data_IF_327272317116
#
_entry.id   IF_327272317116
#
_cell.length_a   1.000
_cell.length_b   1.000
_cell.length_c   1.000
_cell.angle_alpha   90.00
_cell.angle_beta   90.00
_cell.angle_gamma   90.00
#
_symmetry.space_group_name_H-M   'P 1'
#
loop_
_entity.id
_entity.type
_entity.pdbx_description
1 polymer ?
#
# COMPACT_ATOMS: atom_id res chain seq x y z
N UNK A 1 -7.76 -24.16 -38.66
CA UNK A 1 -8.08 -24.48 -37.91
C UNK A 1 -7.23 -23.36 -36.98
N UNK A 2 -7.23 -22.15 -36.04
CA UNK A 2 -5.87 -21.72 -35.44
C UNK A 2 -6.55 -22.28 -33.55
N UNK A 3 -5.24 -22.99 -33.51
CA UNK A 3 -5.07 -23.42 -32.62
C UNK A 3 -4.54 -21.92 -31.37
N UNK A 4 -5.73 -21.88 -30.11
CA UNK A 4 -5.33 -20.82 -29.23
C UNK A 4 -3.84 -20.87 -28.85
N UNK A 5 -2.84 -20.03 -29.00
CA UNK A 5 -1.67 -19.89 -28.66
C UNK A 5 -1.65 -20.34 -27.08
N UNK A 6 -1.14 -20.85 -26.27
CA UNK A 6 -1.18 -20.45 -25.20
C UNK A 6 -0.62 -18.88 -25.06
N UNK A 7 -1.15 -18.69 -23.77
CA UNK A 7 -0.60 -17.37 -23.33
C UNK A 7 0.40 -17.56 -22.92
N UNK A 8 1.49 -16.59 -22.84
CA UNK A 8 2.77 -16.47 -22.59
C UNK A 8 2.58 -15.76 -20.65
N UNK A 9 2.90 -16.22 -19.62
CA UNK A 9 2.80 -15.56 -17.84
C UNK A 9 4.20 -15.49 -17.45
N UNK A 10 4.07 -14.44 -16.98
CA UNK A 10 5.44 -14.27 -16.47
C UNK A 10 5.21 -14.31 -14.98
N UNK A 11 4.27 -14.49 -14.41
CA UNK A 11 3.91 -14.55 -12.98
C UNK A 11 2.59 -16.03 -12.66
N UNK A 12 3.51 -16.68 -11.42
CA UNK A 12 2.59 -17.77 -11.56
C UNK A 12 2.57 -18.25 -9.55
N UNK A 13 1.33 -18.69 -9.33
CA UNK A 13 1.22 -18.26 -7.53
C UNK A 13 0.35 -19.57 -7.27
N UNK A 14 0.98 -20.12 -5.84
CA UNK A 14 0.17 -21.00 -5.21
C UNK A 14 -0.15 -20.92 -3.85
N UNK A 15 -0.97 -21.67 -3.22
CA UNK A 15 -1.17 -22.04 -2.07
C UNK A 15 -0.42 -23.07 -1.20
N UNK A 16 0.37 -22.78 -0.26
CA UNK A 16 1.28 -23.76 0.37
C UNK A 16 0.55 -23.69 1.33
N UNK A 17 0.24 -25.30 1.83
CA UNK A 17 -0.29 -25.44 3.19
C UNK A 17 0.51 -26.92 3.81
N UNK A 18 1.43 -26.85 4.67
CA UNK A 18 2.32 -28.05 5.63
C UNK A 18 1.98 -27.87 6.85
N UNK A 19 2.25 -28.90 7.65
CA UNK A 19 2.43 -29.06 9.08
C UNK A 19 3.85 -28.65 9.49
N UNK A 20 4.28 -28.41 10.18
CA UNK A 20 5.74 -28.32 11.07
C UNK A 20 5.50 -29.60 11.68
N UNK A 21 7.38 -30.18 12.38
CA UNK A 21 7.33 -30.65 13.26
C UNK A 21 6.84 -31.01 14.54
N UNK A 22 6.15 -29.77 15.01
CA UNK A 22 5.39 -29.62 16.54
C UNK A 22 3.80 -29.11 16.36
N UNK A 23 3.86 -30.44 14.90
CA UNK A 23 2.27 -30.40 14.50
C UNK A 23 1.35 -28.84 14.38
N UNK A 24 2.10 -28.10 14.20
CA UNK A 24 1.21 -26.43 13.99
C UNK A 24 1.22 -26.53 11.90
N UNK A 25 -0.05 -26.37 12.02
CA UNK A 25 -0.71 -26.39 10.25
C UNK A 25 -0.10 -24.78 9.83
N UNK A 26 0.74 -24.56 9.03
CA UNK A 26 0.86 -23.29 8.40
C UNK A 26 0.64 -22.96 7.27
N UNK A 27 0.23 -21.78 6.43
CA UNK A 27 -0.14 -21.22 4.91
C UNK A 27 -0.06 -20.17 4.79
N UNK A 28 0.39 -20.18 3.97
CA UNK A 28 1.20 -19.00 2.82
C UNK A 28 0.40 -19.12 1.56
N UNK A 29 0.71 -18.04 0.93
CA UNK A 29 1.17 -18.18 -0.86
C UNK A 29 2.14 -17.73 -1.34
N UNK A 30 2.73 -18.80 -1.80
CA UNK A 30 3.82 -18.48 -3.09
C UNK A 30 3.60 -17.87 -4.30
N UNK A 31 4.84 -16.97 -4.84
CA UNK A 31 4.69 -16.66 -5.91
C UNK A 31 5.63 -16.50 -6.92
N UNK A 32 6.63 -16.91 -8.00
CA UNK A 32 7.14 -17.38 -9.03
C UNK A 32 6.92 -16.25 -9.79
N UNK A 33 8.12 -15.40 -10.32
CA UNK A 33 8.20 -14.70 -11.51
C UNK A 33 9.41 -14.86 -12.24
N UNK A 34 8.76 -15.30 -13.25
CA UNK A 34 9.87 -15.66 -14.07
C UNK A 34 11.17 -14.70 -14.88
N UNK A 35 11.94 -15.47 -15.86
CA UNK A 35 12.93 -13.84 -15.86
C UNK A 35 12.54 -13.81 -17.21
N UNK A 36 11.46 -14.85 -17.91
CA UNK A 36 10.95 -15.13 -19.20
C UNK A 36 9.96 -15.54 -19.35
N UNK A 37 8.99 -14.69 -20.46
CA UNK A 37 7.24 -15.27 -20.76
C UNK A 37 7.65 -16.80 -20.60
N UNK A 38 6.76 -17.43 -19.58
CA UNK A 38 6.49 -19.14 -20.21
C UNK A 38 5.24 -18.92 -20.58
N UNK A 39 4.86 -20.41 -21.18
CA UNK A 39 3.96 -20.96 -21.27
C UNK A 39 2.97 -21.43 -20.18
N UNK A 40 1.77 -21.07 -20.11
CA UNK A 40 0.74 -20.95 -18.92
C UNK A 40 0.97 -22.69 -18.70
N UNK A 41 1.56 -23.64 -19.05
CA UNK A 41 1.44 -24.78 -18.74
C UNK A 41 2.57 -25.19 -17.78
N UNK A 42 3.54 -24.28 -18.48
CA UNK A 42 5.39 -24.86 -17.87
C UNK A 42 5.23 -23.58 -16.66
N UNK A 43 4.75 -22.60 -16.48
CA UNK A 43 4.33 -21.77 -15.21
C UNK A 43 3.85 -22.07 -14.11
N UNK A 44 2.94 -23.05 -14.92
CA UNK A 44 1.87 -23.84 -13.62
C UNK A 44 2.88 -24.96 -12.79
N UNK A 45 3.26 -25.79 -13.55
CA UNK A 45 4.37 -26.47 -13.38
C UNK A 45 5.43 -26.72 -12.36
N UNK A 46 6.63 -25.18 -12.56
CA UNK A 46 7.40 -24.45 -12.16
C UNK A 46 6.73 -24.15 -10.49
N UNK A 47 5.51 -23.70 -10.28
CA UNK A 47 4.93 -23.10 -9.34
C UNK A 47 4.14 -24.44 -8.50
N UNK A 48 3.93 -25.46 -9.04
CA UNK A 48 3.16 -27.16 -8.23
C UNK A 48 4.50 -27.68 -7.91
N UNK A 49 5.30 -27.67 -8.53
CA UNK A 49 6.83 -27.87 -8.18
C UNK A 49 7.23 -27.30 -7.02
N UNK A 50 7.35 -26.42 -7.08
CA UNK A 50 7.92 -25.00 -5.88
C UNK A 50 7.21 -24.62 -4.94
N UNK A 51 6.05 -25.17 -5.20
CA UNK A 51 4.82 -25.59 -3.75
C UNK A 51 4.95 -26.63 -3.08
N UNK A 52 5.17 -27.85 -3.42
CA UNK A 52 6.10 -29.10 -3.05
C UNK A 52 6.80 -28.96 -2.62
N UNK A 53 8.34 -28.33 -2.88
CA UNK A 53 9.25 -28.06 -1.79
C UNK A 53 9.75 -27.22 -1.17
N UNK A 54 8.45 -26.35 -0.81
CA UNK A 54 8.43 -25.27 0.34
C UNK A 54 7.37 -25.76 1.03
N UNK A 55 6.59 -26.91 0.93
CA UNK A 55 5.87 -27.89 2.05
C UNK A 55 6.77 -28.54 2.38
N UNK A 56 7.80 -29.05 1.90
CA UNK A 56 8.63 -30.09 2.19
C UNK A 56 9.60 -29.33 3.38
N UNK A 57 10.39 -27.94 3.55
CA UNK A 57 10.79 -27.61 4.09
C UNK A 57 10.30 -26.85 4.84
N UNK A 58 8.76 -26.29 4.73
CA UNK A 58 7.87 -26.08 5.99
C UNK A 58 8.01 -27.76 7.14
N UNK A 59 7.70 -29.00 6.45
CA UNK A 59 7.50 -29.80 7.23
C UNK A 59 9.00 -30.26 7.87
N UNK A 60 10.02 -29.67 7.43
CA UNK A 60 11.43 -30.16 8.78
C UNK A 60 11.51 -28.89 9.44
N UNK A 61 10.79 -28.25 9.34
CA UNK A 61 10.87 -26.72 9.58
C UNK A 61 10.77 -27.62 11.83
N UNK A 62 11.77 -27.17 12.58
CA UNK A 62 11.65 -27.75 14.38
C UNK A 62 10.13 -26.65 14.45
N UNK A 63 9.86 -26.02 14.26
CA UNK A 63 9.12 -24.77 14.96
C UNK A 63 8.32 -24.00 13.82
N UNK A 64 7.09 -23.77 13.82
CA UNK A 64 6.42 -22.59 13.27
C UNK A 64 6.96 -21.29 13.45
N UNK A 65 7.36 -20.67 14.65
CA UNK A 65 7.79 -20.04 14.62
C UNK A 65 9.16 -19.43 13.88
N UNK A 66 10.32 -20.24 13.71
CA UNK A 66 11.17 -20.12 12.83
C UNK A 66 10.91 -19.65 11.54
N UNK A 67 9.97 -20.44 11.37
CA UNK A 67 9.68 -19.85 9.48
C UNK A 67 8.97 -18.21 9.21
N UNK A 68 8.02 -17.98 10.59
CA UNK A 68 7.50 -16.69 10.24
C UNK A 68 8.34 -15.52 11.10
N UNK A 69 9.58 -15.71 11.45
CA UNK A 69 10.28 -14.70 11.81
C UNK A 69 11.76 -14.30 11.29
N UNK A 70 12.06 -15.84 10.14
CA UNK A 70 13.09 -16.04 8.94
C UNK A 70 12.86 -16.31 7.41
N UNK A 71 11.44 -15.43 6.72
CA UNK A 71 11.21 -15.91 5.61
C UNK A 71 12.28 -16.18 4.57
N UNK A 72 13.05 -14.66 4.90
CA UNK A 72 14.24 -14.74 4.11
C UNK A 72 15.72 -15.74 3.92
N UNK A 73 15.29 -16.61 4.59
CA UNK A 73 16.07 -17.89 4.89
C UNK A 73 15.34 -19.16 4.35
N UNK A 74 14.10 -19.15 5.33
CA UNK A 74 13.04 -19.76 3.70
C UNK A 74 12.63 -19.82 2.36
N UNK A 75 13.43 -18.92 2.32
CA UNK A 75 13.49 -18.61 0.56
C UNK A 75 14.65 -18.66 -0.14
N UNK A 76 15.92 -18.47 0.73
CA UNK A 76 17.24 -18.90 0.41
C UNK A 76 17.04 -20.18 0.20
N UNK A 77 16.80 -21.18 1.33
CA UNK A 77 16.53 -23.02 1.31
C UNK A 77 15.20 -23.23 0.19
N UNK A 78 14.93 -22.82 -0.36
CA UNK A 78 13.69 -22.73 -1.21
C UNK A 78 14.33 -22.79 -2.61
N UNK A 79 15.46 -21.62 -2.74
CA UNK A 79 16.15 -21.58 -4.21
C UNK A 79 17.57 -22.70 -4.22
N UNK A 80 17.69 -22.61 -3.36
CA UNK A 80 19.01 -24.18 -3.14
C UNK A 80 18.32 -25.41 -3.30
N UNK A 81 17.28 -25.69 -3.68
CA UNK A 81 16.49 -26.60 -3.73
C UNK A 81 15.72 -27.02 -5.10
N UNK A 82 15.59 -25.80 -5.77
CA UNK A 82 14.81 -26.04 -6.96
C UNK A 82 15.16 -26.23 -8.44
N UNK A 83 14.23 -27.43 -8.85
CA UNK A 83 15.47 -28.36 -9.86
C UNK A 83 15.69 -27.40 -10.90
N UNK A 84 16.63 -27.40 -11.27
CA UNK A 84 17.58 -27.25 -12.78
C UNK A 84 16.49 -27.30 -13.77
N UNK A 85 15.71 -27.90 -13.77
CA UNK A 85 14.77 -28.25 -15.18
C UNK A 85 13.63 -27.23 -15.05
N UNK A 86 13.37 -26.56 -14.06
CA UNK A 86 12.45 -25.40 -14.32
C UNK A 86 12.66 -24.04 -14.53
N UNK A 87 12.13 -23.21 -15.88
CA UNK A 87 12.24 -22.39 -15.69
C UNK A 87 13.06 -21.09 -15.19
N UNK A 88 13.82 -20.44 -15.68
CA UNK A 88 14.49 -19.38 -15.08
C UNK A 88 13.49 -18.58 -14.11
N UNK A 89 14.18 -18.44 -13.03
CA UNK A 89 13.23 -17.49 -11.68
C UNK A 89 13.75 -16.60 -11.61
N UNK A 90 13.24 -15.45 -11.50
CA UNK A 90 13.84 -13.75 -11.24
C UNK A 90 13.67 -13.70 -9.87
N UNK A 91 12.39 -13.97 -8.97
CA UNK A 91 11.91 -13.73 -7.70
C UNK A 91 11.26 -14.51 -7.67
N UNK A 92 11.62 -14.92 -6.13
CA UNK A 92 9.98 -15.57 -5.35
C UNK A 92 9.81 -15.29 -4.15
N UNK A 93 8.33 -14.72 -4.05
CA UNK A 93 7.68 -13.71 -2.95
C UNK A 93 6.88 -14.81 -2.15
N UNK A 94 6.79 -14.87 -0.70
CA UNK A 94 5.90 -15.30 -0.28
C UNK A 94 5.42 -14.35 0.84
N UNK A 95 4.08 -14.94 0.77
CA UNK A 95 2.63 -13.85 1.47
C UNK A 95 1.99 -14.41 2.52
N UNK A 96 1.63 -13.86 3.26
CA UNK A 96 -0.06 -13.87 4.36
C UNK A 96 0.43 -15.92 5.02
N UNK A 97 2.11 -15.67 5.17
CA UNK A 97 2.34 -16.96 6.02
C UNK A 97 1.66 -16.94 7.60
N UNK A 98 0.76 -17.36 7.50
CA UNK A 98 0.47 -17.64 9.06
C UNK A 98 -0.32 -19.30 9.63
N UNK A 99 -0.29 -19.15 10.95
CA UNK A 99 -0.89 -20.49 11.83
C UNK A 99 -2.18 -20.89 11.27
N UNK A 100 -2.64 -21.81 10.53
CA UNK A 100 -3.88 -22.78 10.87
C UNK A 100 -4.53 -22.81 12.20
N UNK A 101 -5.37 -22.42 12.72
CA UNK A 101 -5.86 -22.75 13.89
C UNK A 101 -5.73 -21.92 15.49
N UNK A 102 -4.99 -21.21 15.02
CA UNK A 102 -4.51 -20.22 15.86
C UNK A 102 -5.32 -19.29 16.26
N UNK A 103 -6.48 -19.20 17.06
CA UNK A 103 -7.47 -18.35 17.91
C UNK A 103 -6.75 -16.88 17.91
N UNK A 104 -5.19 -16.79 18.01
CA UNK A 104 -4.50 -15.80 18.31
C UNK A 104 -4.52 -14.98 16.76
N UNK A 105 -4.44 -15.65 15.61
CA UNK A 105 -4.17 -15.30 14.20
C UNK A 105 -5.25 -14.97 13.78
N UNK A 106 -6.59 -15.46 14.35
CA UNK A 106 -8.00 -15.37 13.44
C UNK A 106 -8.57 -13.81 13.98
N UNK A 107 -8.29 -13.34 15.10
CA UNK A 107 -8.60 -12.34 15.46
C UNK A 107 -8.22 -11.22 14.55
N UNK A 108 -7.06 -11.40 13.98
CA UNK A 108 -6.41 -10.05 12.61
C UNK A 108 -7.31 -10.08 11.31
N UNK A 109 -7.79 -11.43 11.06
CA UNK A 109 -8.32 -11.64 9.54
C UNK A 109 -9.83 -11.94 9.67
N UNK A 110 -10.47 -12.02 10.76
CA UNK A 110 -11.94 -12.08 10.50
C UNK A 110 -12.63 -10.65 10.89
N UNK A 111 -13.31 -10.10 9.91
CA UNK A 111 -14.07 -9.03 9.90
C UNK A 111 -14.48 -7.58 10.20
N UNK A 112 -14.37 -6.74 9.40
CA UNK A 112 -15.17 -5.38 9.78
C UNK A 112 -15.55 -5.06 8.79
N UNK A 113 -16.90 -6.03 8.26
CA UNK A 113 -18.05 -6.03 7.90
C UNK A 113 -19.28 -6.62 8.56
N UNK A 114 -19.92 -5.80 9.81
CA UNK A 114 -20.73 -6.02 10.47
C UNK A 114 -21.26 -4.41 11.22
N UNK A 115 -21.66 -3.61 10.95
CA UNK A 115 -23.01 -2.92 10.74
C UNK A 115 -23.40 -2.41 12.43
N UNK A 116 -23.99 -1.23 11.91
CA UNK A 116 -24.39 0.30 12.82
C UNK A 116 -25.56 -0.44 13.95
N UNK A 117 -24.56 0.03 15.56
CA UNK A 117 -25.66 0.35 16.37
C UNK A 117 -25.53 1.26 17.10
N UNK A 118 -26.60 2.02 17.23
CA UNK A 118 -26.38 3.74 17.77
C UNK A 118 -26.10 3.54 19.57
N UNK A 119 -25.33 4.03 19.50
CA UNK A 119 -24.85 4.57 20.81
C UNK A 119 -26.06 5.66 21.32
N UNK A 120 -27.07 5.70 22.25
CA UNK A 120 -27.30 7.09 23.03
C UNK A 120 -26.55 7.05 24.14
N UNK A 121 -26.48 8.36 24.77
CA UNK A 121 -25.78 8.82 25.87
C UNK A 121 -26.22 8.27 27.23
N UNK A 122 -25.09 8.41 28.31
CA UNK A 122 -25.85 7.93 29.64
C UNK A 122 -26.48 8.46 30.35
N UNK A 123 -27.48 8.82 30.68
CA UNK A 123 -27.96 9.69 31.77
C UNK A 123 -28.09 8.54 33.47
N UNK A 124 -27.29 9.19 34.35
CA UNK A 124 -27.20 8.95 35.77
C UNK A 124 -28.44 8.28 36.62
N UNK A 125 -28.89 7.18 36.98
CA UNK A 125 -29.04 7.47 38.40
C UNK A 125 -29.13 5.68 39.06
N UNK A 126 -29.02 5.79 40.96
CA UNK A 126 -29.13 4.64 41.54
C UNK A 126 -30.40 3.65 41.56
N UNK A 127 -29.57 2.46 42.28
CA UNK A 127 -29.77 1.93 43.33
C UNK A 127 -31.22 0.64 42.64
N UNK A 128 -30.40 -0.74 43.07
CA UNK A 128 -30.80 -2.10 43.53
C UNK A 128 -31.99 -3.06 43.21
N UNK A 129 -31.42 -3.97 43.64
CA UNK A 129 -31.82 -5.52 43.57
C UNK A 129 -32.65 -6.41 42.35
N UNK A 130 -31.70 -7.24 41.98
CA UNK A 130 -32.27 -8.75 41.92
C UNK A 130 -33.90 -9.21 41.93
N UNK A 131 -34.00 -10.63 41.62
CA UNK A 131 -33.42 -11.35 40.26
C UNK A 131 -34.36 -11.75 39.65
N UNK A 132 -34.85 -12.83 38.48
CA UNK A 132 -35.29 -13.83 37.84
C UNK A 132 -35.55 -13.67 36.67
N UNK A 133 -35.57 -15.89 35.79
CA UNK A 133 -35.94 -16.04 34.90
C UNK A 133 -35.84 -15.53 33.11
N UNK A 134 -35.46 -16.53 32.70
CA UNK A 134 -35.23 -16.68 31.48
C UNK A 134 -36.52 -17.45 30.55
N UNK A 135 -36.70 -17.25 29.36
CA UNK A 135 -37.81 -17.78 28.75
C UNK A 135 -36.83 -18.37 27.21
N UNK A 136 -37.42 -18.97 26.22
CA UNK A 136 -36.72 -19.89 25.33
C UNK A 136 -36.67 -19.87 23.86
N UNK A 137 -36.62 -20.25 22.78
CA UNK A 137 -36.53 -19.66 21.67
C UNK A 137 -37.52 -20.48 21.07
N UNK A 138 -37.94 -19.71 20.17
CA UNK A 138 -38.52 -20.26 19.13
C UNK A 138 -38.16 -20.71 17.52
N UNK A 139 -38.88 -21.37 16.72
CA UNK A 139 -38.10 -22.42 15.83
C UNK A 139 -38.24 -22.05 14.33
N UNK A 140 -37.08 -23.08 13.46
CA UNK A 140 -36.68 -22.52 12.24
C UNK A 140 -38.19 -23.49 11.32
N UNK A 141 -38.04 -22.93 10.39
CA UNK A 141 -39.03 -24.15 9.38
C UNK A 141 -38.30 -23.69 7.81
N UNK A 142 -38.17 -25.01 7.76
CA UNK A 142 -37.55 -26.05 6.56
C UNK A 142 -38.75 -25.40 5.57
N UNK A 143 -37.72 -25.20 4.22
CA UNK A 143 -38.36 -26.06 2.66
C UNK A 143 -37.66 -26.02 1.73
N UNK A 144 -38.49 -27.07 0.96
CA UNK A 144 -37.59 -28.22 0.46
C UNK A 144 -37.44 -27.27 -1.35
N UNK A 145 -36.99 -28.18 -2.39
CA UNK A 145 -36.62 -27.57 -3.89
C UNK A 145 -37.22 -27.97 -4.90
N UNK A 146 -36.84 -27.07 -5.92
CA UNK A 146 -37.74 -27.29 -7.13
C UNK A 146 -37.04 -26.67 -8.40
N UNK A 147 -36.39 -27.26 -9.59
CA UNK A 147 -36.64 -27.56 -10.69
C UNK A 147 -36.37 -26.18 -11.89
N UNK A 148 -35.00 -26.44 -12.77
CA UNK A 148 -35.20 -26.28 -13.43
C UNK A 148 -36.20 -27.12 -14.79
N UNK A 149 -36.26 -26.51 -16.34
CA UNK A 149 -35.26 -25.90 -17.19
C UNK A 149 -35.75 -25.43 -18.43
N UNK A 150 -34.58 -24.97 -19.27
CA UNK A 150 -34.84 -24.79 -20.49
C UNK A 150 -35.32 -23.44 -21.66
N UNK A 151 -33.97 -23.45 -22.68
CA UNK A 151 -34.32 -23.16 -24.06
C UNK A 151 -34.53 -21.76 -24.87
N UNK A 152 -33.37 -21.87 -25.59
CA UNK A 152 -33.54 -20.73 -27.14
C UNK A 152 -32.66 -19.41 -27.10
N UNK A 153 -32.08 -19.24 -28.08
CA UNK A 153 -31.68 -19.43 -29.17
C UNK A 153 -30.87 -18.47 -30.32
N UNK A 154 -29.51 -18.73 -30.43
CA UNK A 154 -29.04 -17.48 -31.89
C UNK A 154 -29.53 -16.60 -32.39
N UNK A 155 -28.78 -15.95 -32.38
CA UNK A 155 -28.29 -15.32 -34.17
C UNK A 155 -26.90 -14.43 -34.29
N UNK A 156 -26.60 -14.66 -35.23
CA UNK A 156 -25.12 -14.30 -35.70
C UNK A 156 -26.44 -13.28 -36.99
N UNK A 157 -25.51 -12.20 -37.73
CA UNK A 157 -24.99 -11.14 -37.82
C UNK A 157 -25.32 -10.29 -38.71
N UNK A 158 -24.78 -9.25 -39.18
CA UNK A 158 -24.52 -8.90 -40.66
C UNK A 158 -23.14 -7.68 -40.09
N UNK A 159 -22.42 -8.16 -41.52
CA UNK A 159 -20.96 -7.66 -42.21
C UNK A 159 -21.07 -6.35 -42.11
N UNK A 160 -20.02 -5.36 -41.76
CA UNK A 160 -19.65 -3.99 -42.74
C UNK A 160 -17.97 -4.31 -43.28
N UNK A 161 -17.53 -3.50 -44.24
CA UNK A 161 -16.37 -3.64 -45.30
C UNK A 161 -15.46 -2.62 -44.94
N UNK A 162 -13.85 -3.14 -45.23
CA UNK A 162 -13.01 -2.14 -45.34
C UNK A 162 -12.54 -1.48 -44.65
N UNK A 163 -11.26 -1.01 -44.05
CA UNK A 163 -9.63 -0.27 -45.03
C UNK A 163 -8.82 -0.91 -44.14
N UNK A 164 -7.55 -0.85 -45.32
CA UNK A 164 -6.03 -1.68 -44.43
C UNK A 164 -5.41 0.47 -44.81
N UNK A 165 -4.61 0.14 -43.75
CA UNK A 165 -3.49 1.35 -43.72
C UNK A 165 -2.53 1.10 -42.48
N UNK A 166 -1.24 1.20 -42.87
CA UNK A 166 -0.25 1.41 -41.89
C UNK A 166 0.14 2.07 -41.08
N UNK A 167 -0.34 2.06 -39.91
CA UNK A 167 0.60 3.36 -38.98
C UNK A 167 1.12 2.88 -37.80
N UNK A 168 2.47 3.68 -37.82
CA UNK A 168 3.72 3.42 -36.80
C UNK A 168 3.06 3.53 -34.78
N UNK A 169 4.00 2.14 -34.67
CA UNK A 169 3.23 1.97 -33.51
C UNK A 169 4.06 3.10 -32.39
N UNK A 170 3.72 4.22 -32.25
CA UNK A 170 4.01 5.03 -31.41
C UNK A 170 3.29 3.98 -29.95
N UNK A 171 4.26 4.00 -28.93
CA UNK A 171 4.09 3.38 -27.84
C UNK A 171 3.40 4.48 -27.12
N UNK A 172 2.16 3.93 -26.99
CA UNK A 172 0.76 4.43 -26.11
C UNK A 172 1.48 4.75 -24.71
N UNK A 173 1.71 5.45 -24.20
CA UNK A 173 2.06 5.30 -22.87
C UNK A 173 0.63 5.61 -21.84
N UNK A 174 0.33 3.88 -21.53
CA UNK A 174 -0.71 3.82 -20.67
C UNK A 174 -0.56 4.62 -20.00
N UNK A 175 -1.63 6.01 -19.33
CA UNK A 175 -1.92 6.49 -18.66
C UNK A 175 -2.43 5.88 -17.38
N UNK A 176 -2.22 4.90 -16.74
CA UNK A 176 -2.83 4.05 -15.96
C UNK A 176 -3.38 5.29 -14.51
N UNK A 177 -4.82 5.92 -14.39
CA UNK A 177 -4.75 6.72 -14.03
C UNK A 177 -4.29 6.51 -12.39
N UNK A 178 -4.05 7.05 -11.48
CA UNK A 178 -3.84 7.13 -10.27
C UNK A 178 -5.21 7.12 -9.57
N UNK A 179 -6.30 6.37 -10.00
CA UNK A 179 -7.57 6.36 -9.67
C UNK A 179 -7.90 5.78 -8.01
N UNK A 180 -7.08 5.65 -7.36
CA UNK A 180 -7.99 5.23 -5.61
C UNK A 180 -8.47 6.25 -4.96
N UNK A 181 -8.05 8.10 -4.99
CA UNK A 181 -7.41 8.27 -3.78
C UNK A 181 -8.49 9.74 -4.35
N UNK A 182 -9.61 10.12 -5.42
CA UNK A 182 -10.35 10.87 -5.65
C UNK A 182 -11.90 10.41 -4.73
N UNK A 183 -12.48 9.02 -4.07
CA UNK A 183 -13.05 9.00 -3.64
C UNK A 183 -12.94 9.00 -2.12
N UNK A 184 -11.99 9.21 -1.33
CA UNK A 184 -12.03 9.76 -0.01
C UNK A 184 -12.19 11.49 0.19
N UNK A 185 -12.68 11.74 -1.07
CA UNK A 185 -13.58 13.14 -1.13
C UNK A 185 -14.56 13.31 -0.15
N UNK A 186 -14.67 13.40 1.53
CA UNK A 186 -16.11 13.94 2.11
C UNK A 186 -16.46 15.58 1.22
N UNK A 187 -18.00 15.19 1.31
CA UNK A 187 -18.85 16.72 1.06
C UNK A 187 -18.01 17.77 2.56
N UNK A 188 -17.78 17.35 3.33
CA UNK A 188 -16.93 18.19 4.71
C UNK A 188 -15.82 19.10 4.51
N UNK A 189 -14.66 18.40 3.47
CA UNK A 189 -13.64 18.90 2.90
C UNK A 189 -13.86 20.22 2.08
N UNK A 190 -14.84 20.16 0.98
CA UNK A 190 -15.29 21.42 0.90
C UNK A 190 -15.73 22.78 1.45
N UNK A 191 -15.07 23.80 1.78
CA UNK A 191 -15.37 24.96 2.24
C UNK A 191 -15.94 25.73 1.91
N UNK A 192 -16.51 26.71 2.47
CA UNK A 192 -17.01 27.85 1.81
C UNK A 192 -15.93 29.03 1.65
N UNK A 193 -16.01 29.99 0.46
CA UNK A 193 -15.17 31.07 0.18
C UNK A 193 -14.93 31.86 1.45
N UNK A 194 -14.02 32.05 1.48
CA UNK A 194 -13.59 33.40 2.70
C UNK A 194 -13.43 32.45 3.82
N UNK A 195 -13.22 31.27 4.11
CA UNK A 195 -13.22 30.42 4.87
C UNK A 195 -11.89 30.38 6.14
N UNK A 196 -11.73 30.45 7.62
CA UNK A 196 -10.95 30.91 8.02
C UNK A 196 -9.40 29.74 8.14
N UNK A 197 -7.87 30.33 8.28
CA UNK A 197 -6.73 29.69 7.57
C UNK A 197 -7.01 28.57 8.72
N UNK A 198 -7.30 28.48 9.98
CA UNK A 198 -7.70 27.83 10.49
C UNK A 198 -8.74 26.16 10.14
N UNK A 199 -9.43 26.73 9.54
CA UNK A 199 -10.57 25.83 8.79
C UNK A 199 -10.05 25.36 7.51
N UNK A 200 -9.52 25.47 7.03
CA UNK A 200 -8.36 25.22 5.61
C UNK A 200 -7.19 24.10 6.16
N UNK A 201 -6.72 24.89 7.57
CA UNK A 201 -5.64 23.63 7.96
C UNK A 201 -6.26 22.39 8.26
N UNK A 202 -7.69 22.25 8.95
CA UNK A 202 -8.00 21.23 9.06
C UNK A 202 -8.42 19.88 8.48
N UNK A 203 -8.72 20.67 6.81
CA UNK A 203 -8.73 19.79 5.82
C UNK A 203 -7.47 19.25 5.22
N UNK A 204 -6.21 20.20 5.31
CA UNK A 204 -4.62 19.99 4.64
C UNK A 204 -4.39 19.37 5.56
N UNK A 205 -4.45 18.94 6.59
CA UNK A 205 -3.51 18.68 8.06
C UNK A 205 -3.49 16.54 7.38
N UNK A 206 -4.70 16.24 7.38
CA UNK A 206 -4.24 14.73 6.61
C UNK A 206 -3.80 14.42 5.91
N UNK A 207 -3.95 15.46 4.91
CA UNK A 207 -2.97 15.00 3.60
C UNK A 207 -1.74 15.48 3.57
N UNK A 208 -0.98 16.02 4.60
CA UNK A 208 -0.15 16.46 4.43
C UNK A 208 0.99 15.23 5.97
N UNK A 209 -0.29 14.42 6.95
CA UNK A 209 0.04 13.54 7.31
C UNK A 209 0.76 12.56 6.47
N UNK A 210 -0.80 11.76 5.28
CA UNK A 210 -0.58 10.62 4.88
C UNK A 210 1.30 10.89 3.81
N UNK A 211 1.08 12.38 3.14
CA UNK A 211 1.76 12.97 2.51
C UNK A 211 3.31 12.14 3.26
N UNK A 212 4.01 12.95 4.27
CA UNK A 212 5.00 12.52 5.10
C UNK A 212 5.18 10.97 5.41
N UNK A 213 4.22 10.40 5.59
CA UNK A 213 4.14 8.73 6.12
C UNK A 213 4.19 7.88 4.78
N UNK A 214 3.81 8.35 3.50
CA UNK A 214 3.98 8.04 2.26
C UNK A 214 5.32 7.75 1.92
N UNK A 215 6.03 9.34 1.85
CA UNK A 215 7.72 9.15 1.34
C UNK A 215 8.46 8.54 2.44
N UNK A 216 7.97 8.09 4.06
CA UNK A 216 8.70 7.23 4.64
C UNK A 216 8.68 6.01 4.30
N UNK A 217 7.42 5.73 4.13
CA UNK A 217 7.08 3.88 3.63
C UNK A 217 8.06 3.77 2.36
N UNK A 218 7.82 5.07 1.34
CA UNK A 218 8.21 4.45 0.20
C UNK A 218 9.61 4.71 0.10
N UNK A 219 10.43 5.23 0.74
CA UNK A 219 12.06 5.76 1.17
C UNK A 219 12.36 4.14 1.78
N UNK A 220 11.80 3.64 2.84
CA UNK A 220 11.42 2.27 3.63
C UNK A 220 11.80 1.13 2.70
N UNK A 221 10.99 1.40 1.49
CA UNK A 221 10.74 -0.23 0.78
C UNK A 221 11.85 -0.10 0.03
N UNK A 222 12.08 0.75 -0.97
CA UNK A 222 13.11 1.57 -1.95
C UNK A 222 14.56 1.00 -1.03
N UNK A 223 14.82 1.60 -0.28
CA UNK A 223 15.79 1.37 0.67
C UNK A 223 16.46 -0.65 1.03
N UNK A 224 15.43 -1.07 1.37
CA UNK A 224 14.99 -2.46 1.23
C UNK A 224 15.44 -3.48 0.29
N UNK A 225 14.67 -2.57 -0.64
CA UNK A 225 14.76 -3.28 -2.26
C UNK A 225 16.27 -3.09 -2.80
N UNK A 226 16.76 -1.29 -2.49
CA UNK A 226 18.35 -1.74 -3.61
C UNK A 226 19.13 -1.72 -2.72
N UNK A 227 18.98 -1.48 -1.01
CA UNK A 227 20.38 -1.51 -0.29
C UNK A 227 20.67 -2.79 0.56
N UNK A 228 19.36 -3.48 0.76
CA UNK A 228 19.52 -4.62 1.26
C UNK A 228 19.69 -5.97 0.73
N UNK A 229 18.06 -5.93 -0.33
CA UNK A 229 18.02 -7.21 -0.85
C UNK A 229 19.08 -7.18 -2.48
N UNK A 230 19.55 -5.74 -2.90
CA UNK A 230 20.54 -5.28 -4.37
C UNK A 230 19.94 -5.85 -5.51
N UNK A 231 18.24 -5.61 -5.04
CA UNK A 231 17.34 -5.56 -6.43
C UNK A 231 17.72 -4.33 -7.32
N UNK A 232 18.56 -4.27 -8.32
CA UNK A 232 18.20 -3.78 -9.38
C UNK A 232 17.09 -3.17 -10.05
N UNK A 233 15.76 -2.04 -9.46
CA UNK A 233 15.20 -1.77 -9.71
C UNK A 233 15.68 -0.90 -11.05
N UNK A 234 14.62 -1.58 -12.17
CA UNK A 234 15.06 -0.49 -13.69
C UNK A 234 14.18 0.55 -13.91
N UNK A 235 14.38 1.65 -13.98
CA UNK A 235 14.07 3.04 -14.11
C UNK A 235 12.81 2.85 -15.26
N UNK A 236 11.57 3.21 -14.09
CA UNK A 236 10.22 3.36 -14.95
C UNK A 236 9.36 2.49 -15.17
N UNK A 237 10.08 0.95 -14.42
CA UNK A 237 9.28 -0.18 -13.93
C UNK A 237 8.09 -0.14 -13.25
N UNK A 238 6.84 -0.43 -14.13
CA UNK A 238 5.64 -0.55 -13.56
C UNK A 238 5.64 -1.32 -11.88
N UNK A 239 6.56 -2.72 -11.89
CA UNK A 239 7.01 -3.55 -10.58
C UNK A 239 7.75 -2.37 -9.58
N UNK A 240 8.52 -1.49 -9.74
CA UNK A 240 9.19 -0.88 -9.04
C UNK A 240 8.13 0.55 -8.20
N UNK A 241 7.81 1.04 -9.14
CA UNK A 241 6.12 1.88 -8.78
C UNK A 241 5.25 0.79 -7.25
N UNK A 242 4.79 -0.42 -8.14
CA UNK A 242 3.81 -1.07 -7.20
C UNK A 242 4.62 -1.83 -5.66
N UNK A 243 6.24 -1.88 -5.76
CA UNK A 243 6.76 -1.85 -4.87
C UNK A 243 6.40 -0.35 -3.88
N UNK A 244 7.40 0.61 -4.35
CA UNK A 244 7.50 1.54 -3.84
C UNK A 244 6.32 2.17 -3.50
N UNK A 245 5.41 2.58 -4.18
CA UNK A 245 4.32 3.14 -3.92
C UNK A 245 3.02 2.53 -3.06
N UNK A 246 3.26 2.91 -1.99
CA UNK A 246 1.96 1.96 -1.38
C UNK A 246 0.92 1.99 -1.33
N UNK A 247 0.01 1.70 -1.78
CA UNK A 247 -1.49 1.16 -1.65
C UNK A 247 -1.94 1.17 -0.56
N UNK A 248 -2.99 2.27 -0.29
CA UNK A 248 -3.88 1.97 0.82
C UNK A 248 -5.32 2.49 0.74
N UNK A 249 -6.49 1.59 1.25
CA UNK A 249 -7.73 1.68 0.99
C UNK A 249 -8.02 2.77 2.49
N UNK A 250 -7.04 3.08 3.52
CA UNK A 250 -6.95 4.08 4.82
C UNK A 250 -7.96 5.31 3.84
N UNK A 251 -8.76 5.46 5.32
CA UNK A 251 -9.48 7.07 5.25
C UNK A 251 -8.28 8.37 5.29
N UNK A 252 -8.50 8.97 4.85
CA UNK A 252 -7.76 9.78 4.68
C UNK A 252 -7.15 10.69 6.36
N UNK A 253 -5.75 10.41 6.26
CA UNK A 253 -5.20 11.08 7.51
C UNK A 253 -5.08 9.53 8.18
N UNK A 254 -5.21 8.39 7.36
CA UNK A 254 -5.42 7.31 8.17
C UNK A 254 -4.02 6.16 7.46
N UNK A 255 -2.96 6.34 6.96
CA UNK A 255 -2.53 6.18 6.04
C UNK A 255 -1.52 5.22 6.51
N UNK A 256 -0.98 6.34 8.15
CA UNK A 256 0.17 5.70 9.02
C UNK A 256 -0.52 4.97 9.32
N UNK A 257 -1.63 4.77 10.29
CA UNK A 257 -1.81 3.71 11.26
C UNK A 257 -1.79 2.91 10.10
N UNK A 258 -2.15 2.50 9.00
CA UNK A 258 -2.86 1.30 8.31
C UNK A 258 -1.22 0.60 7.80
N UNK A 259 -0.52 1.06 8.24
CA UNK A 259 1.04 0.77 8.18
C UNK A 259 2.06 0.81 9.28
N UNK A 260 1.39 0.50 10.55
CA UNK A 260 1.96 0.53 12.28
C UNK A 260 2.59 -0.81 12.03
N UNK A 261 2.21 -1.90 11.60
CA UNK A 261 3.38 -3.19 11.20
C UNK A 261 4.32 -3.17 10.96
N UNK A 262 4.49 -2.69 9.46
CA UNK A 262 5.45 -2.27 8.82
C UNK A 262 6.66 -1.22 9.35
N UNK A 263 5.88 -0.09 9.92
CA UNK A 263 7.15 0.90 10.45
C UNK A 263 7.67 0.25 11.96
N UNK A 264 6.78 -0.40 12.68
CA UNK A 264 7.33 -0.87 13.74
C UNK A 264 8.43 -2.05 13.66
N UNK A 265 8.57 -2.74 12.58
CA UNK A 265 9.88 -3.28 12.32
C UNK A 265 10.81 -2.60 11.70
N UNK A 266 10.48 -1.53 11.19
CA UNK A 266 11.96 -0.37 11.21
C UNK A 266 12.76 0.33 11.48
N UNK A 267 11.35 0.70 12.53
CA UNK A 267 11.91 1.10 14.01
C UNK A 267 12.48 -0.04 14.91
N UNK A 268 11.93 -1.19 15.30
CA UNK A 268 12.87 -1.80 15.75
C UNK A 268 14.25 -2.48 14.91
N UNK A 269 14.48 -2.19 13.40
CA UNK A 269 15.33 -2.37 12.85
C UNK A 269 16.68 -1.06 12.72
N UNK A 270 16.44 0.12 12.73
CA UNK A 270 17.19 0.95 12.61
C UNK A 270 17.24 1.50 14.36
N UNK A 271 16.52 1.28 15.15
CA UNK A 271 16.16 2.01 16.20
C UNK A 271 15.62 3.61 16.71
N UNK A 272 14.75 3.91 17.57
CA UNK A 272 14.18 4.35 17.73
C UNK A 272 14.48 6.16 17.32
N UNK A 273 16.09 6.11 17.73
CA UNK A 273 16.49 7.75 17.43
C UNK A 273 16.66 8.23 16.07
N UNK A 274 17.18 7.41 15.15
CA UNK A 274 17.27 7.17 14.01
C UNK A 274 16.11 7.13 13.09
N UNK A 275 15.39 6.07 13.21
CA UNK A 275 14.05 5.99 12.87
C UNK A 275 13.01 7.57 12.74
N UNK A 276 12.72 7.88 14.16
CA UNK A 276 12.32 9.21 14.29
C UNK A 276 12.90 10.18 13.82
N UNK A 277 14.46 10.31 13.40
CA UNK A 277 14.97 11.68 12.53
C UNK A 277 14.15 11.36 11.32
N UNK A 278 14.06 10.13 10.49
CA UNK A 278 13.84 9.53 9.04
C UNK A 278 12.16 10.24 9.06
N UNK A 279 11.45 9.81 10.15
CA UNK A 279 10.02 10.20 10.38
C UNK A 279 10.35 11.42 10.45
N UNK A 280 10.63 12.85 10.87
CA UNK A 280 10.79 13.47 11.14
C UNK A 280 11.21 14.88 9.96
N UNK A 281 12.45 14.27 9.37
CA UNK A 281 12.62 14.72 8.00
C UNK A 281 11.65 14.76 6.69
N UNK A 282 10.69 13.11 6.96
CA UNK A 282 9.77 12.98 5.64
C UNK A 282 8.57 14.01 6.08
N UNK A 283 8.38 14.64 7.03
CA UNK A 283 7.01 15.14 7.53
C UNK A 283 7.82 16.31 7.37
N UNK A 284 9.00 17.42 7.41
CA UNK A 284 9.38 18.23 7.11
C UNK A 284 9.27 18.46 5.65
N UNK A 285 9.60 17.70 4.73
CA UNK A 285 9.62 18.08 3.45
C UNK A 285 8.46 17.79 3.13
N UNK A 286 7.03 17.40 3.24
CA UNK A 286 5.92 17.00 3.24
C UNK A 286 5.20 18.63 3.71
N UNK A 287 5.57 19.09 4.37
CA UNK A 287 5.12 21.04 4.66
C UNK A 287 5.65 21.40 3.69
N UNK A 288 7.09 21.24 3.13
CA UNK A 288 7.72 22.01 2.28
C UNK A 288 6.77 21.81 1.02
N UNK A 289 6.04 20.97 0.21
CA UNK A 289 5.46 20.34 -0.90
C UNK A 289 4.09 20.92 -0.55
N UNK A 290 3.23 20.99 0.70
CA UNK A 290 2.00 21.45 0.56
C UNK A 290 2.58 23.52 0.79
N UNK A 291 3.15 23.86 0.79
CA UNK A 291 3.92 25.33 1.14
C UNK A 291 4.02 25.49 -0.67
N UNK A 292 4.85 24.81 -1.64
CA UNK A 292 4.90 25.41 -2.72
C UNK A 292 3.53 24.80 -3.52
N UNK A 293 2.92 24.26 -3.18
CA UNK A 293 1.61 23.45 -3.64
C UNK A 293 0.83 24.65 -3.21
N UNK A 294 0.65 25.47 -1.82
CA UNK A 294 -0.80 26.43 -2.17
C UNK A 294 -0.17 27.72 -2.57
N UNK A 295 1.70 28.00 -2.74
CA UNK A 295 2.15 28.97 -3.93
C UNK A 295 1.51 29.08 -4.91
N UNK A 296 1.40 27.46 -5.76
CA UNK A 296 1.13 27.43 -7.00
C UNK A 296 -0.62 27.22 -7.21
N UNK A 297 -1.01 27.83 -6.30
CA UNK A 297 -2.44 28.21 -6.33
C UNK A 297 -2.64 29.50 -6.30
N UNK A 298 -1.76 30.39 -6.32
CA UNK A 298 -1.32 31.99 -6.77
C UNK A 298 -2.11 32.30 -4.52
N UNK A 299 -1.75 31.24 -3.62
CA UNK A 299 -2.60 31.87 -2.39
C UNK A 299 -1.42 32.96 -1.73
N UNK A 300 -1.60 34.24 -1.60
CA UNK A 300 -0.55 34.79 -0.87
C UNK A 300 -0.38 34.00 0.28
N UNK A 301 1.40 34.44 0.19
CA UNK A 301 2.34 34.04 1.15
C UNK A 301 2.16 34.33 2.28
N UNK A 302 1.56 34.99 2.99
CA UNK A 302 1.25 35.57 4.46
C UNK A 302 -0.01 34.59 4.91
N UNK A 303 -1.28 34.18 3.87
CA UNK A 303 -2.11 33.39 3.84
C UNK A 303 -1.61 32.03 4.07
N UNK A 304 -0.59 31.69 3.13
CA UNK A 304 -0.67 30.05 3.62
C UNK A 304 0.58 29.74 4.35
N UNK A 305 1.60 30.57 5.17
CA UNK A 305 2.03 30.34 6.47
C UNK A 305 0.98 30.63 7.54
N UNK A 306 0.08 31.14 7.35
CA UNK A 306 -0.80 31.19 7.92
C UNK A 306 -1.98 29.46 8.35
N UNK A 307 -1.58 29.01 7.26
CA UNK A 307 -2.65 27.75 7.15
C UNK A 307 -1.73 26.97 7.79
N UNK A 308 -0.43 26.65 7.60
CA UNK A 308 0.76 25.75 7.61
C UNK A 308 0.90 26.00 8.84
N UNK A 309 0.50 27.14 9.73
CA UNK A 309 1.19 27.15 11.33
C UNK A 309 0.04 26.52 11.77
N UNK A 310 -1.16 26.33 11.74
CA UNK A 310 -2.22 25.44 12.21
C UNK A 310 -2.40 24.08 11.42
N UNK A 311 -1.95 24.08 10.27
CA UNK A 311 -1.90 22.48 10.05
C UNK A 311 -0.88 21.53 10.04
N UNK A 312 0.27 22.03 10.54
CA UNK A 312 1.35 21.62 10.96
C UNK A 312 1.36 20.95 12.29
N UNK A 313 1.09 21.38 13.81
CA UNK A 313 0.69 21.08 14.75
C UNK A 313 -0.69 19.94 14.53
N UNK A 314 -1.67 20.02 13.72
CA UNK A 314 -2.84 19.32 13.68
C UNK A 314 -2.21 18.12 12.88
N UNK A 315 -1.52 17.58 11.54
CA UNK A 315 -0.59 16.64 10.97
C UNK A 315 0.24 16.12 12.02
N UNK A 316 1.25 16.71 12.78
CA UNK A 316 2.29 15.84 13.75
C UNK A 316 2.21 16.12 14.90
N UNK A 317 0.85 16.13 15.78
CA UNK A 317 0.38 15.96 17.09
C UNK A 317 1.31 17.11 17.91
N UNK A 318 1.50 18.27 17.54
CA UNK A 318 1.95 19.42 18.10
C UNK A 318 2.77 19.65 17.58
N UNK A 319 3.76 19.36 16.92
CA UNK A 319 5.69 19.84 16.62
C UNK A 319 5.50 20.87 15.53
N UNK A 320 5.12 21.93 15.73
CA UNK A 320 5.60 23.28 15.14
C UNK A 320 7.11 23.79 15.08
N UNK A 321 8.04 22.59 15.71
CA UNK A 321 9.37 22.71 14.86
C UNK A 321 9.51 21.72 13.86
N UNK A 322 8.89 21.31 12.97
CA UNK A 322 8.42 21.16 11.67
C UNK A 322 8.09 21.73 10.65
N UNK A 323 7.26 22.91 10.86
CA UNK A 323 7.42 24.64 10.29
C UNK A 323 8.72 24.90 9.83
N UNK A 324 9.40 25.10 10.63
CA UNK A 324 10.73 25.45 10.63
C UNK A 324 11.72 24.80 10.16
N UNK A 325 11.61 23.70 10.28
CA UNK A 325 12.48 22.80 9.45
C UNK A 325 12.68 23.37 7.87
N UNK A 326 11.22 23.37 7.35
CA UNK A 326 11.02 23.50 5.77
C UNK A 326 12.14 24.42 4.97
N UNK A 327 12.73 25.48 5.85
CA UNK A 327 13.85 26.69 5.28
C UNK A 327 14.70 26.14 4.72
N UNK A 328 15.46 24.63 4.85
CA UNK A 328 16.11 24.16 4.03
C UNK A 328 15.90 24.01 2.92
N UNK A 329 14.92 23.38 2.52
CA UNK A 329 14.60 23.34 0.82
C UNK A 329 13.89 24.50 0.52
N UNK A 330 13.86 25.58 1.28
CA UNK A 330 13.37 26.65 0.32
C UNK A 330 14.61 27.47 -0.68
N UNK A 331 15.93 27.17 -0.63
CA UNK A 331 16.68 27.28 -1.46
C UNK A 331 17.01 26.54 -2.40
N UNK A 332 16.26 25.31 -2.53
CA UNK A 332 16.84 24.14 -3.46
C UNK A 332 15.69 24.44 -4.88
N UNK A 333 16.23 24.26 -5.84
CA UNK A 333 15.15 23.78 -7.53
C UNK A 333 13.80 22.99 -6.88
N UNK A 334 13.05 23.33 -7.37
CA UNK A 334 12.41 22.10 -7.50
C UNK A 334 12.79 20.63 -7.94
N UNK A 335 13.67 20.66 -9.00
CA UNK A 335 14.25 19.43 -9.11
C UNK A 335 15.36 18.88 -8.49
N UNK A 336 15.96 19.90 -7.67
CA UNK A 336 17.34 19.18 -6.58
C UNK A 336 16.11 18.48 -5.58
N UNK A 337 15.65 19.17 -5.26
CA UNK A 337 15.07 18.53 -3.77
C UNK A 337 14.71 17.06 -3.39
N UNK A 338 14.24 16.29 -4.33
CA UNK A 338 13.75 14.84 -4.31
C UNK A 338 16.08 14.64 -4.37
N UNK A 339 16.58 14.79 -4.68
CA UNK A 339 18.08 14.18 -4.58
C UNK A 339 18.49 14.65 -3.45
N UNK A 340 18.49 15.77 -2.57
CA UNK A 340 18.74 16.32 -1.73
C UNK A 340 18.13 15.69 -0.46
N UNK A 341 17.11 15.41 -0.75
CA UNK A 341 15.84 14.42 0.48
C UNK A 341 16.60 12.74 0.29
N UNK A 342 16.79 12.45 -0.28
CA UNK A 342 17.26 10.90 -0.75
C UNK A 342 19.35 11.37 -0.40
N UNK A 343 19.76 11.86 -0.67
CA UNK A 343 20.90 12.03 0.43
C UNK A 343 21.05 12.15 1.59
N UNK A 344 20.41 13.05 2.28
CA UNK A 344 19.72 13.51 3.78
C UNK A 344 19.14 11.75 4.01
N UNK A 345 18.42 11.39 3.82
CA UNK A 345 17.73 10.29 4.11
C UNK A 345 18.65 9.19 4.32
N UNK A 346 19.59 9.15 3.19
CA UNK A 346 20.55 7.78 3.06
C UNK A 346 21.96 8.78 4.11
N UNK A 347 22.02 9.69 4.36
CA UNK A 347 23.07 9.83 5.83
C UNK A 347 22.59 9.53 6.78
N UNK A 348 21.54 9.85 7.23
CA UNK A 348 20.74 9.28 8.66
C UNK A 348 20.43 7.87 8.59
N UNK A 349 20.46 6.78 7.69
CA UNK A 349 20.92 5.40 7.64
C UNK A 349 22.01 5.12 8.06
N UNK A 350 23.46 5.90 7.26
CA UNK A 350 24.54 5.55 7.13
C UNK A 350 25.05 5.00 5.77
N UNK A 351 23.79 4.22 5.11
CA UNK A 351 24.77 3.65 3.91
C UNK A 351 23.69 3.34 2.77
N UNK A 352 23.97 3.46 1.29
CA UNK A 352 23.03 3.06 0.30
C UNK A 352 23.73 3.92 -0.84
N UNK A 353 22.95 4.51 -1.90
CA UNK A 353 22.64 5.17 -3.40
C UNK A 353 21.95 6.55 -2.93
N UNK A 354 21.86 7.28 -3.05
CA UNK A 354 20.97 8.21 -2.69
C UNK A 354 20.69 8.55 -4.37
N UNK A 355 21.11 8.31 -5.43
CA UNK A 355 20.81 8.53 -6.63
C UNK A 355 19.92 7.41 -7.32
N UNK A 356 20.26 5.95 -6.88
CA UNK A 356 18.96 5.06 -6.38
C UNK A 356 18.16 5.18 -6.54
N UNK A 357 18.04 5.78 -4.96
CA UNK A 357 16.75 5.84 -4.27
C UNK A 357 15.94 7.22 -4.85
N UNK A 358 16.79 8.02 -5.61
CA UNK A 358 15.89 9.39 -5.64
C UNK A 358 15.21 9.00 -7.19
N UNK A 359 15.56 7.97 -7.85
CA UNK A 359 14.98 7.51 -8.86
C UNK A 359 14.23 6.54 -8.60
N UNK A 360 13.95 5.47 -7.91
CA UNK A 360 12.95 5.02 -7.01
C UNK A 360 11.88 5.57 -6.63
N UNK A 361 12.31 6.67 -5.70
CA UNK A 361 11.07 7.57 -5.10
C UNK A 361 10.64 8.65 -6.57
N UNK A 362 11.08 8.68 -7.17
CA UNK A 362 10.54 9.69 -8.32
C UNK A 362 8.83 9.82 -8.32
N UNK A 363 8.47 8.67 -8.96
CA UNK A 363 6.93 8.42 -9.09
C UNK A 363 5.89 8.73 -8.26
N UNK A 364 6.42 8.28 -7.00
CA UNK A 364 5.72 8.28 -5.50
C UNK A 364 5.92 9.62 -5.20
N UNK A 365 6.86 10.81 -5.01
CA UNK A 365 6.50 11.82 -4.95
C UNK A 365 6.05 12.59 -6.01
N UNK A 366 5.98 12.45 -6.91
CA UNK A 366 5.38 13.14 -7.90
C UNK A 366 3.49 12.69 -8.15
N UNK A 367 3.29 11.25 -7.28
CA UNK A 367 1.67 11.26 -6.96
C UNK A 367 1.41 11.43 -5.42
N UNK A 368 2.71 12.36 -5.00
CA UNK A 368 2.81 13.03 -3.33
C UNK A 368 1.85 14.67 -3.70
N UNK A 369 3.03 15.00 -5.00
CA UNK A 369 2.50 16.25 -5.31
C UNK A 369 1.16 16.47 -6.06
N UNK A 370 0.67 15.60 -6.74
CA UNK A 370 -0.58 15.55 -7.24
C UNK A 370 -1.82 15.59 -6.03
N UNK A 371 -1.26 15.12 -5.10
CA UNK A 371 -2.52 15.13 -3.89
C UNK A 371 -2.42 16.26 -3.13
N UNK A 372 -1.47 17.17 -3.51
CA UNK A 372 -0.92 17.88 -2.44
C UNK A 372 -1.75 19.49 -3.33
N UNK A 373 -1.53 19.02 -4.19
CA UNK A 373 -1.92 20.28 -5.56
C UNK A 373 -3.74 20.03 -5.85
N UNK A 374 -4.25 19.18 -5.48
CA UNK A 374 -5.67 18.94 -5.11
C UNK A 374 -6.23 19.61 -3.80
N UNK A 375 -5.38 19.30 -3.10
CA UNK A 375 -5.49 19.78 -1.37
C UNK A 375 -5.28 21.06 -1.17
N UNK A 376 -4.57 22.04 -2.67
CA UNK A 376 -4.18 23.54 -2.71
C UNK A 376 -5.30 23.62 -3.29
N UNK A 377 -6.09 23.05 -4.50
CA UNK A 377 -7.08 23.81 -4.82
C UNK A 377 -8.60 23.71 -4.14
N UNK A 378 -8.38 22.89 -3.22
CA UNK A 378 -9.56 23.20 -2.41
C UNK A 378 -9.18 24.12 -1.37
N UNK A 379 -8.12 24.92 -0.72
CA UNK A 379 -7.58 25.74 -0.39
C UNK A 379 -8.06 27.62 -0.78
N UNK A 380 -7.37 27.26 -2.19
CA UNK A 380 -7.84 28.50 -2.95
C UNK A 380 -9.26 28.81 -3.16
N UNK A 381 -10.07 27.49 -3.12
CA UNK A 381 -11.54 27.85 -3.51
C UNK A 381 -12.41 28.60 -2.27
N UNK A 382 -11.45 27.72 -0.98
CA UNK A 382 -11.99 28.02 0.06
C UNK A 382 -11.03 29.57 1.02
N UNK A 383 -10.27 30.31 0.02
CA UNK A 383 -9.73 31.15 0.91
C UNK A 383 -10.72 32.08 -0.14
N UNK A 384 -11.23 32.01 -1.20
CA UNK A 384 -12.02 32.91 -2.21
C UNK A 384 -11.53 33.45 -3.01
N UNK A 385 -10.17 32.94 -3.98
CA UNK A 385 -9.48 33.54 -4.94
C UNK A 385 -9.63 32.74 -6.25
#
# INVERSE_FOLDING_TARGET
MAFWSAADVEIASRIITAKTRNERRVRGKLTLHFSDPQTQSDADQAADRCASLAEEIISEASDHQHILEFEGEFISALRRRLPIDIPPVRSIDLAGLHVIGDPSASSGIRRSTASFRAVVPPVSASSALAPTQAPPPPPIPNRTPGSSPAHRASNTPPSSMITTGPMSRAAASSKRPTFSRMRAMTPAMVLPPGSPPLAIARVLAPFMSDCASRILVGFLRAYDLHVLRGLALEDGSAEMLAAVVPVSDAPLGGYEASRTAELTRWQNSFGQATFQRLRRECQVVAVFFAHTSLLHQDIPQNITLEILQEATPMAFAGDASILLGMSRWLSLKDEEVLPALCAHLTDLVGHGNPHELASALSLLVASVNEDLVLASSLAKDAVGM
#
